data_IF_026121066720
#
_entry.id   IF_026121066720
#
_cell.length_a   1.000
_cell.length_b   1.000
_cell.length_c   1.000
_cell.angle_alpha   90.00
_cell.angle_beta   90.00
_cell.angle_gamma   90.00
#
_symmetry.space_group_name_H-M   'P 1'
#
loop_
_entity.id
_entity.type
_entity.pdbx_description
1 polymer ?
#
# COMPACT_ATOMS: atom_id res chain seq x y z
N UNK A 1 -3.15 -7.37 -2.48
CA UNK A 1 -2.66 -6.38 -3.70
C UNK A 1 -1.00 -6.74 -4.04
N UNK A 2 -0.96 -7.06 -5.21
CA UNK A 2 1.17 -6.66 -5.41
C UNK A 2 1.11 -5.69 -6.10
N UNK A 3 2.48 -5.47 -6.27
CA UNK A 3 2.97 -3.93 -6.65
C UNK A 3 2.12 -3.44 -8.15
N UNK A 4 2.60 -4.90 -9.37
CA UNK A 4 2.26 -3.86 -11.17
C UNK A 4 0.65 -3.57 -10.88
N UNK A 5 -0.22 -4.32 -10.32
CA UNK A 5 -2.02 -3.99 -10.14
C UNK A 5 -1.72 -2.65 -9.51
N UNK A 6 -1.01 -2.69 -7.65
CA UNK A 6 -0.99 -1.26 -7.25
C UNK A 6 -0.49 -0.04 -8.06
N UNK A 7 0.63 -0.42 -8.91
CA UNK A 7 0.69 0.54 -10.06
C UNK A 7 -0.45 1.00 -11.27
N UNK A 8 -0.95 0.05 -11.57
CA UNK A 8 -1.86 0.45 -12.58
C UNK A 8 -3.37 1.54 -12.20
N UNK A 9 -3.74 0.82 -10.51
CA UNK A 9 -4.89 1.74 -10.15
C UNK A 9 -3.88 3.11 -9.79
N UNK A 10 -2.56 2.87 -9.24
CA UNK A 10 -2.43 4.44 -9.83
C UNK A 10 -2.63 5.03 -10.57
N UNK A 11 -1.78 4.73 -11.80
CA UNK A 11 -2.00 5.14 -13.19
C UNK A 11 -3.51 5.74 -13.43
N UNK A 12 -4.39 4.80 -13.33
CA UNK A 12 -5.52 5.62 -14.18
C UNK A 12 -6.48 5.87 -12.22
N UNK A 13 -5.47 6.71 -11.63
CA UNK A 13 -6.36 7.52 -10.98
C UNK A 13 -7.65 6.91 -9.75
N UNK A 14 -7.31 5.44 -9.98
CA UNK A 14 -8.09 4.94 -9.03
C UNK A 14 -7.99 4.75 -7.66
N UNK A 15 -6.93 5.06 -7.04
CA UNK A 15 -6.80 4.67 -5.46
C UNK A 15 -7.68 5.88 -4.98
N UNK A 16 -8.09 5.37 -3.67
CA UNK A 16 -8.70 7.16 -3.00
C UNK A 16 -7.91 7.23 -2.19
N UNK A 17 -7.27 6.38 -0.99
CA UNK A 17 -6.83 6.68 -0.39
C UNK A 17 -5.77 5.51 0.23
N UNK A 18 -4.35 6.09 0.87
CA UNK A 18 -3.22 5.27 1.35
C UNK A 18 -3.35 5.71 3.04
N UNK A 19 -2.61 4.72 3.48
CA UNK A 19 -2.60 4.47 4.91
C UNK A 19 -1.29 3.68 4.99
N UNK A 20 -0.30 4.11 5.60
CA UNK A 20 0.71 3.51 6.64
C UNK A 20 0.11 3.19 8.22
N UNK A 21 0.45 1.63 8.19
CA UNK A 21 -0.25 1.20 9.56
C UNK A 21 1.08 0.03 9.71
N UNK A 22 1.52 0.37 11.54
CA UNK A 22 1.72 -0.45 11.91
C UNK A 22 1.11 -1.33 13.05
N UNK A 23 0.61 -2.20 12.94
CA UNK A 23 0.33 -3.20 13.83
C UNK A 23 0.38 -3.43 15.02
N UNK A 24 -0.06 -3.34 16.02
CA UNK A 24 0.26 -3.25 17.94
C UNK A 24 1.29 -4.03 17.75
N UNK A 25 2.30 -4.27 18.29
CA UNK A 25 3.35 -5.55 18.95
C UNK A 25 4.25 -5.39 17.67
N UNK A 26 4.29 -4.75 16.41
CA UNK A 26 4.98 -4.61 15.28
C UNK A 26 5.97 -3.48 15.30
N UNK A 27 7.35 -3.65 14.45
CA UNK A 27 8.05 -2.38 14.48
C UNK A 27 7.72 -1.94 12.64
N UNK A 28 7.60 -2.75 12.14
CA UNK A 28 7.48 -2.64 10.34
C UNK A 28 6.02 -2.06 10.28
N UNK A 29 6.39 -1.20 8.89
CA UNK A 29 5.02 -0.59 8.58
C UNK A 29 4.59 -0.95 7.39
N UNK A 30 3.20 -1.68 6.96
CA UNK A 30 2.66 -2.12 6.11
C UNK A 30 1.78 -0.93 5.38
N UNK A 31 1.33 -0.82 3.88
CA UNK A 31 0.76 0.40 3.14
C UNK A 31 -0.75 -0.98 2.82
N UNK A 32 -1.30 -0.16 3.16
CA UNK A 32 -2.73 0.10 3.33
C UNK A 32 -3.67 0.85 2.16
N UNK A 33 -4.74 1.03 1.40
CA UNK A 33 -4.82 1.63 0.26
C UNK A 33 -6.74 0.95 0.04
N UNK A 34 -7.22 1.91 -0.36
CA UNK A 34 -8.36 1.72 -0.70
C UNK A 34 -8.94 2.49 -2.22
N UNK A 35 -10.21 2.19 -3.22
CA UNK A 35 -9.54 2.33 -4.10
C UNK A 35 -10.97 2.12 -4.84
N UNK A 36 -11.46 3.15 -6.50
CA UNK A 36 -12.82 2.67 -6.51
C UNK A 36 -13.61 1.39 -7.16
N UNK A 37 -14.21 1.07 -6.93
CA UNK A 37 -15.31 -0.02 -7.29
C UNK A 37 -13.95 -1.54 -6.29
N UNK A 38 -13.89 -1.67 -5.10
CA UNK A 38 -12.87 -2.46 -4.26
C UNK A 38 -13.87 -3.57 -4.63
N UNK A 39 -13.23 -4.43 -4.54
CA UNK A 39 -13.64 -6.40 -4.96
C UNK A 39 -13.21 -7.06 -3.21
N UNK A 40 -14.01 -7.96 -3.40
CA UNK A 40 -13.58 -9.11 -2.14
C UNK A 40 -11.95 -9.73 -3.22
N UNK A 41 -11.91 -10.13 -4.65
CA UNK A 41 -10.93 -10.60 -4.85
C UNK A 41 -9.75 -10.79 -4.40
N UNK A 42 -9.21 -8.54 -3.98
CA UNK A 42 -7.83 -8.24 -4.02
C UNK A 42 -7.69 -7.80 -2.20
N UNK A 43 -7.32 -8.42 -1.78
CA UNK A 43 -6.52 -7.50 -0.31
C UNK A 43 -6.10 -6.42 -0.36
N UNK A 44 -6.73 -5.21 0.73
CA UNK A 44 -6.54 -4.53 0.71
C UNK A 44 -4.97 -3.45 1.38
N UNK A 45 -3.94 -4.29 1.04
CA UNK A 45 -2.99 -4.46 1.79
C UNK A 45 -1.84 -4.53 0.47
N UNK A 46 -0.63 -4.04 0.27
CA UNK A 46 0.64 -4.13 -0.24
C UNK A 46 1.12 -5.63 -0.13
N UNK A 47 1.45 -6.92 -0.94
CA UNK A 47 1.83 -8.26 -0.60
C UNK A 47 2.76 -8.23 -1.42
N UNK A 48 4.03 -9.47 -0.82
CA UNK A 48 5.30 -9.83 -1.11
C UNK A 48 4.56 -10.90 -2.62
N UNK A 49 5.44 -10.46 -3.63
CA UNK A 49 4.65 -11.24 -4.81
C UNK A 49 5.14 -12.94 -5.04
N UNK A 50 6.32 -13.21 -4.31
CA UNK A 50 6.59 -14.36 -4.10
C UNK A 50 5.85 -15.25 -2.79
N UNK A 51 5.36 -14.67 -1.95
CA UNK A 51 4.99 -15.38 -0.69
C UNK A 51 3.34 -15.28 -0.91
N UNK A 52 2.79 -14.01 -0.89
CA UNK A 52 1.45 -13.35 -0.89
C UNK A 52 0.95 -13.03 0.55
N UNK A 53 2.47 -12.77 1.22
CA UNK A 53 2.61 -12.27 2.47
C UNK A 53 2.26 -11.23 2.27
N UNK A 54 2.03 -10.20 3.59
CA UNK A 54 2.13 -8.70 3.61
C UNK A 54 3.22 -8.06 3.51
N UNK A 55 3.51 -7.25 2.74
CA UNK A 55 4.94 -6.32 2.35
C UNK A 55 4.76 -5.61 3.27
N UNK A 56 6.04 -5.21 4.34
CA UNK A 56 6.57 -4.84 5.49
C UNK A 56 7.90 -3.58 4.82
N UNK A 57 7.77 -2.22 5.79
CA UNK A 57 8.88 -1.88 5.97
C UNK A 57 9.54 -0.72 6.66
N UNK A 58 10.87 -1.36 6.93
CA UNK A 58 11.03 -0.83 8.37
C UNK A 58 10.94 0.63 8.38
N UNK A 59 11.09 1.26 7.35
CA UNK A 59 10.71 2.64 7.96
C UNK A 59 9.97 3.65 7.12
N UNK A 60 9.17 4.49 7.45
CA UNK A 60 8.18 5.13 6.66
C UNK A 60 8.71 5.72 5.59
N UNK A 61 10.10 6.32 5.40
CA UNK A 61 10.54 6.68 3.89
C UNK A 61 10.79 5.80 3.04
N UNK A 62 11.00 4.40 3.49
CA UNK A 62 11.03 3.25 2.03
C UNK A 62 9.79 3.42 1.54
N UNK A 63 8.56 3.17 2.72
CA UNK A 63 7.33 2.60 2.24
C UNK A 63 6.56 4.26 1.05
N UNK A 64 7.14 5.72 1.65
CA UNK A 64 6.97 6.75 1.38
C UNK A 64 7.33 6.38 -0.64
N UNK A 65 9.00 6.45 -0.23
CA UNK A 65 9.02 6.34 -1.47
C UNK A 65 9.07 5.12 -2.42
N UNK A 66 8.50 4.14 -1.80
CA UNK A 66 7.67 3.00 -2.96
C UNK A 66 6.79 3.70 -3.48
N UNK A 67 5.90 4.40 -2.66
CA UNK A 67 4.57 5.69 -3.45
C UNK A 67 4.96 6.15 -4.43
N UNK A 68 5.86 7.17 -3.98
CA UNK A 68 6.26 8.17 -4.83
C UNK A 68 6.55 7.35 -6.33
N UNK A 69 7.73 6.74 -6.29
CA UNK A 69 8.17 5.93 -7.62
C UNK A 69 6.84 5.36 -8.25
N UNK A 70 5.77 5.01 -7.71
CA UNK A 70 4.76 4.04 -8.40
C UNK A 70 3.93 5.52 -9.14
N UNK A 71 3.90 6.73 -8.64
CA UNK A 71 3.38 7.77 -9.53
C UNK A 71 1.92 8.31 -8.29
N UNK A 72 1.82 8.15 -7.03
CA UNK A 72 0.95 7.95 -5.94
C UNK A 72 1.45 9.55 -5.24
N UNK A 73 0.36 10.81 -5.50
CA UNK A 73 0.86 12.33 -4.55
C UNK A 73 0.24 12.39 -4.05
N UNK A 74 -1.05 11.43 -3.58
CA UNK A 74 -1.94 12.04 -3.11
C UNK A 74 -1.41 11.65 -1.23
N UNK A 75 -2.31 12.27 -0.27
CA UNK A 75 -2.11 12.51 0.72
C UNK A 75 -2.09 10.80 1.50
N UNK A 76 -1.67 10.69 2.52
CA UNK A 76 -1.05 9.49 3.16
C UNK A 76 -1.40 9.44 4.77
N UNK A 77 -2.24 8.56 5.43
CA UNK A 77 -2.42 9.05 6.80
C UNK A 77 -1.56 7.47 7.47
N UNK A 78 -1.19 7.89 8.66
CA UNK A 78 -0.26 7.21 9.38
C UNK A 78 -0.92 6.53 10.64
N UNK A 79 -0.63 5.58 11.07
CA UNK A 79 -1.71 4.90 11.82
C UNK A 79 -0.58 4.20 12.65
N UNK A 80 -0.22 4.12 14.05
CA UNK A 80 0.40 3.41 14.69
C UNK A 80 0.84 3.64 16.32
#
# INVERSE_FOLDING_TARGET
MFLPELEILINDGRIKSVAFIRPSGYTDWEIHFTWSNMTASREPFLQVRSTGERKVYTSLDRALDTLRRLGYMGNIEIQG
#
